data_IF_967205110839
#
_entry.id   IF_967205110839
#
_cell.length_a   1.000
_cell.length_b   1.000
_cell.length_c   1.000
_cell.angle_alpha   90.00
_cell.angle_beta   90.00
_cell.angle_gamma   90.00
#
_symmetry.space_group_name_H-M   'P 1'
#
loop_
_entity.id
_entity.type
_entity.pdbx_description
1 polymer ?
#
# COMPACT_ATOMS: atom_id res chain seq x y z
N UNK A 1 -11.23 14.68 5.34
CA UNK A 1 -10.33 15.02 5.59
C UNK A 1 -9.92 16.31 5.73
N UNK A 2 -9.51 17.14 6.96
CA UNK A 2 -9.00 18.35 7.06
C UNK A 2 -7.50 18.94 6.12
N UNK A 3 -6.86 20.23 6.14
CA UNK A 3 -5.90 20.49 5.46
C UNK A 3 -5.01 20.18 6.29
N UNK A 4 -4.72 19.99 7.68
CA UNK A 4 -4.38 19.97 8.43
C UNK A 4 -3.93 18.34 9.11
N UNK A 5 -5.05 17.46 8.68
CA UNK A 5 -4.68 15.67 8.52
C UNK A 5 -4.14 15.59 7.08
N UNK A 6 -4.40 16.06 5.92
CA UNK A 6 -3.62 16.09 4.59
C UNK A 6 -2.00 16.41 4.85
N UNK A 7 -2.02 17.55 5.75
CA UNK A 7 -0.62 18.27 5.97
C UNK A 7 0.27 16.97 6.60
N UNK A 8 -0.40 16.83 7.76
CA UNK A 8 0.41 15.73 8.92
C UNK A 8 0.53 13.99 8.34
N UNK A 9 -0.13 13.83 7.25
CA UNK A 9 -0.16 12.36 6.35
C UNK A 9 0.97 12.82 5.61
N UNK A 10 1.10 14.13 4.81
CA UNK A 10 2.65 14.01 3.87
C UNK A 10 3.98 14.37 5.36
N UNK A 11 4.21 14.77 6.37
CA UNK A 11 4.76 14.49 7.08
C UNK A 11 5.26 13.02 7.97
N UNK A 12 4.51 12.27 7.65
CA UNK A 12 5.03 10.90 8.84
C UNK A 12 5.31 9.68 7.41
N UNK A 13 5.84 9.98 6.46
CA UNK A 13 6.48 9.36 5.48
C UNK A 13 7.67 8.61 5.45
N UNK A 14 7.77 8.52 7.40
CA UNK A 14 9.08 7.85 7.44
C UNK A 14 8.29 6.14 7.06
N UNK A 15 9.29 5.18 6.51
CA UNK A 15 9.30 3.70 6.40
C UNK A 15 8.90 2.83 7.32
N UNK A 16 9.28 3.26 8.85
CA UNK A 16 8.81 2.56 10.14
C UNK A 16 7.21 2.91 10.57
N UNK A 17 6.92 4.08 9.91
CA UNK A 17 5.06 4.59 10.09
C UNK A 17 3.83 3.86 8.83
N UNK A 18 4.84 3.11 8.17
CA UNK A 18 3.92 2.10 7.33
C UNK A 18 3.30 1.22 7.87
N UNK A 19 3.56 0.94 8.92
CA UNK A 19 2.24 -0.08 9.70
C UNK A 19 1.04 0.65 9.86
N UNK A 20 1.15 2.35 10.21
CA UNK A 20 -0.19 2.87 10.45
C UNK A 20 -0.98 2.98 9.55
N UNK A 21 -0.33 3.05 7.92
CA UNK A 21 -1.14 3.17 6.83
C UNK A 21 -1.66 1.49 6.25
N UNK A 22 -0.82 0.34 6.53
CA UNK A 22 -1.23 -0.41 5.84
C UNK A 22 -1.93 -1.56 6.53
N UNK A 23 -1.94 -1.41 8.42
CA UNK A 23 -2.81 -1.99 8.78
C UNK A 23 -4.20 -0.98 9.46
N UNK A 24 -3.61 0.00 10.40
CA UNK A 24 -4.69 0.75 11.33
C UNK A 24 -5.50 1.82 9.92
N UNK A 25 -5.36 1.88 9.37
CA UNK A 25 -6.22 2.83 8.40
C UNK A 25 -7.09 2.25 7.46
N UNK A 26 -6.98 0.71 7.09
CA UNK A 26 -8.32 -0.46 6.78
C UNK A 26 -9.19 -0.38 7.89
N UNK A 27 -8.02 -0.57 9.09
CA UNK A 27 -9.48 -1.32 10.62
C UNK A 27 -10.08 0.32 11.33
N UNK A 28 -9.21 1.61 10.57
CA UNK A 28 -10.56 2.56 11.04
C UNK A 28 -11.65 3.04 9.58
N UNK A 29 -11.54 2.74 8.66
CA UNK A 29 -11.89 2.34 7.69
C UNK A 29 -12.92 1.35 7.66
N UNK A 30 -13.26 0.41 8.11
CA UNK A 30 -14.14 -0.31 8.54
C UNK A 30 -14.95 -0.05 9.92
N UNK A 31 -14.51 0.38 10.92
CA UNK A 31 -15.14 0.82 11.99
C UNK A 31 -15.51 2.31 11.76
N UNK A 32 -15.08 3.10 10.65
CA UNK A 32 -16.50 4.17 10.43
C UNK A 32 -17.77 3.51 10.15
N UNK A 33 -17.83 2.88 9.65
CA UNK A 33 -19.08 2.45 9.14
C UNK A 33 -19.67 1.43 10.21
N UNK A 34 -19.22 1.55 11.69
CA UNK A 34 -19.89 1.01 12.26
C UNK A 34 -20.15 2.23 13.72
N UNK A 35 -18.88 3.10 14.00
CA UNK A 35 -19.19 4.23 14.46
C UNK A 35 -17.65 5.27 13.80
N UNK A 36 -18.28 6.28 13.14
CA UNK A 36 -17.53 7.39 12.73
C UNK A 36 -16.87 7.67 14.23
N UNK A 37 -17.21 8.06 14.75
CA UNK A 37 -16.93 9.40 15.98
C UNK A 37 -15.72 8.45 16.50
N UNK A 38 -16.09 6.96 17.04
CA UNK A 38 -15.32 6.30 17.68
C UNK A 38 -13.75 6.12 16.99
N UNK A 39 -13.98 6.00 15.75
CA UNK A 39 -13.19 5.86 14.57
C UNK A 39 -12.39 7.02 14.36
N UNK A 40 -12.87 8.37 14.43
CA UNK A 40 -11.98 9.54 13.65
C UNK A 40 -11.00 9.48 14.92
N UNK A 41 -11.98 9.53 16.44
CA UNK A 41 -11.09 9.78 17.72
C UNK A 41 -9.18 9.00 17.64
N UNK A 42 -9.91 7.80 17.48
CA UNK A 42 -8.62 6.47 17.31
C UNK A 42 -7.93 6.81 16.18
N UNK A 43 -8.12 7.51 14.78
CA UNK A 43 -7.41 7.60 13.85
C UNK A 43 -6.34 9.09 14.44
N UNK A 44 -7.00 10.04 14.78
CA UNK A 44 -6.34 11.22 15.47
C UNK A 44 -5.52 10.60 16.37
N UNK A 45 -5.58 9.73 17.12
CA UNK A 45 -4.77 9.54 18.75
C UNK A 45 -3.59 8.93 17.72
N UNK A 46 -4.01 7.84 16.96
CA UNK A 46 -2.65 6.88 16.42
C UNK A 46 -1.81 7.92 15.54
N UNK A 47 -1.97 8.61 14.30
CA UNK A 47 -1.79 9.63 13.79
C UNK A 47 -0.88 10.34 14.75
N UNK A 48 -1.01 11.30 15.48
CA UNK A 48 -0.38 12.12 16.13
C UNK A 48 0.45 11.32 17.39
N UNK A 49 0.09 10.08 17.61
CA UNK A 49 1.29 9.18 18.66
C UNK A 49 2.20 8.49 17.37
N UNK A 50 2.05 8.60 16.58
CA UNK A 50 3.40 8.09 15.65
C UNK A 50 4.14 8.98 14.94
N UNK A 51 3.46 9.93 14.97
CA UNK A 51 4.41 11.36 14.49
C UNK A 51 5.22 11.86 15.29
N UNK A 52 4.85 11.44 16.97
CA UNK A 52 5.59 11.89 17.90
C UNK A 52 6.75 10.56 17.89
N UNK A 53 6.12 9.89 18.15
CA UNK A 53 7.31 8.12 17.79
C UNK A 53 7.27 7.51 16.66
N UNK A 54 8.00 7.37 15.65
CA UNK A 54 8.07 6.89 14.71
C UNK A 54 8.22 5.48 14.90
N UNK A 55 7.74 4.34 14.45
CA UNK A 55 7.16 2.94 14.90
C UNK A 55 6.18 2.34 16.29
N UNK A 56 5.63 3.51 17.01
CA UNK A 56 5.11 3.12 18.02
C UNK A 56 3.96 2.43 17.50
N UNK A 57 3.22 2.58 16.61
CA UNK A 57 2.12 2.13 15.95
C UNK A 57 2.60 0.11 15.69
N UNK A 58 3.58 0.05 15.21
CA UNK A 58 4.15 -1.27 14.84
C UNK A 58 4.19 -2.02 16.16
N UNK A 59 5.11 -1.25 17.37
CA UNK A 59 4.84 -1.99 18.38
C UNK A 59 3.67 -2.33 19.34
N UNK A 60 2.50 -1.47 18.90
CA UNK A 60 1.47 -1.47 19.76
C UNK A 60 0.89 -2.99 19.42
N UNK A 61 1.35 -2.95 17.24
CA UNK A 61 0.06 -4.13 17.09
C UNK A 61 1.33 -5.60 17.47
N UNK A 62 2.50 -5.36 17.76
CA UNK A 62 3.41 -6.69 17.99
C UNK A 62 2.79 -6.92 18.90
N UNK A 63 2.60 -6.09 19.70
CA UNK A 63 2.53 -6.57 21.57
C UNK A 63 1.09 -7.30 21.58
N UNK A 64 -0.43 -6.27 20.37
CA UNK A 64 -1.20 -7.06 20.35
C UNK A 64 -1.25 -8.68 20.20
N UNK A 65 -0.44 -8.60 18.93
CA UNK A 65 -0.68 -10.26 18.34
C UNK A 65 0.18 -11.38 19.27
N UNK A 66 1.27 -10.80 19.92
CA UNK A 66 1.77 -11.24 21.24
C UNK A 66 0.92 -11.74 22.46
N UNK A 67 0.29 -10.97 22.68
CA UNK A 67 -0.86 -10.88 23.41
C UNK A 67 -2.16 -11.99 23.22
N UNK A 68 -2.56 -11.91 22.09
CA UNK A 68 -3.29 -12.57 21.35
C UNK A 68 -2.74 -13.94 21.09
N UNK A 69 -1.43 -14.42 21.42
CA UNK A 69 -0.72 -16.01 20.80
C UNK A 69 -0.74 -16.01 19.55
N UNK A 70 -0.46 -14.65 18.60
CA UNK A 70 -0.19 -15.30 16.86
C UNK A 70 0.73 -14.83 16.48
N UNK A 71 1.23 -16.64 16.26
CA UNK A 71 2.67 -16.40 15.98
C UNK A 71 3.19 -16.04 14.13
N UNK A 72 3.29 -14.97 13.83
CA UNK A 72 3.08 -14.29 12.42
C UNK A 72 4.47 -14.04 12.21
N UNK A 73 5.10 -14.12 11.33
CA UNK A 73 6.15 -12.87 10.53
C UNK A 73 5.40 -11.71 9.90
N UNK A 74 5.43 -10.75 10.85
CA UNK A 74 5.08 -9.77 10.76
C UNK A 74 5.01 -8.91 9.09
N UNK A 75 6.72 -8.65 8.87
CA UNK A 75 7.10 -8.44 7.27
C UNK A 75 6.48 -9.11 6.40
N UNK A 76 6.31 -10.03 6.91
CA UNK A 76 6.12 -11.27 5.78
C UNK A 76 4.25 -11.12 5.38
N UNK A 77 3.08 -11.00 6.18
CA UNK A 77 1.96 -10.69 6.68
C UNK A 77 1.87 -9.30 5.69
N UNK A 78 2.62 -8.09 5.74
CA UNK A 78 2.65 -6.83 5.48
C UNK A 78 2.97 -7.06 4.01
N UNK A 79 4.10 -8.05 3.56
CA UNK A 79 4.36 -8.18 2.17
C UNK A 79 2.65 -8.82 1.17
N UNK A 80 2.64 -9.75 1.80
CA UNK A 80 1.44 -10.63 1.64
C UNK A 80 -0.29 -9.96 1.34
N UNK A 81 -0.38 -8.55 2.65
CA UNK A 81 -1.11 -7.44 2.18
C UNK A 81 -1.04 -6.72 0.60
N UNK A 82 0.07 -6.41 0.85
CA UNK A 82 0.45 -5.73 -0.35
C UNK A 82 0.20 -6.26 -1.66
N UNK A 83 0.79 -7.74 -1.64
CA UNK A 83 0.62 -8.85 -2.71
C UNK A 83 -1.16 -9.08 -2.96
N UNK A 84 -2.09 -9.21 -2.23
CA UNK A 84 -3.52 -9.05 -2.62
C UNK A 84 -3.97 -8.06 -3.18
N UNK A 85 -3.71 -6.62 -2.78
CA UNK A 85 -4.09 -5.19 -3.59
C UNK A 85 -3.32 -5.27 -4.71
N UNK A 86 -2.10 -6.00 -5.18
CA UNK A 86 -1.69 -6.02 -6.80
C UNK A 86 -2.54 -6.77 -7.54
N UNK A 87 -3.15 -8.07 -7.05
CA UNK A 87 -3.53 -9.02 -7.68
C UNK A 87 -5.25 -8.40 -7.85
N UNK A 88 -5.83 -7.68 -6.70
CA UNK A 88 -6.78 -7.02 -7.16
C UNK A 88 -7.13 -6.04 -8.22
N UNK A 89 -5.77 -5.42 -8.42
CA UNK A 89 -5.66 -4.16 -10.11
C UNK A 89 -5.43 -4.72 -10.99
N UNK A 90 -4.77 -6.11 -10.81
CA UNK A 90 -4.40 -7.13 -11.99
C UNK A 90 -5.67 -8.33 -12.49
N UNK A 91 -6.56 -8.64 -11.59
CA UNK A 91 -7.75 -8.84 -12.00
C UNK A 91 -8.97 -7.94 -12.47
N UNK A 92 -8.46 -6.70 -11.84
CA UNK A 92 -9.95 -5.50 -12.18
C UNK A 92 -8.78 -5.01 -13.63
N UNK A 93 -7.61 -5.21 -13.80
CA UNK A 93 -7.30 -4.84 -15.44
C UNK A 93 -7.66 -5.59 -16.63
N UNK A 94 -7.60 -7.83 -16.07
CA UNK A 94 -8.08 -8.07 -16.65
C UNK A 94 -9.67 -7.89 -17.13
N UNK A 95 -10.33 -7.81 -16.61
CA UNK A 95 -11.62 -7.99 -16.26
C UNK A 95 -12.03 -6.55 -17.58
N UNK A 96 -11.36 -5.37 -17.40
CA UNK A 96 -11.45 -4.62 -18.71
C UNK A 96 -10.86 -4.71 -19.51
N UNK A 97 -9.80 -5.54 -19.83
CA UNK A 97 -9.02 -6.07 -21.41
C UNK A 97 -10.21 -6.85 -21.78
N UNK A 98 -10.61 -7.53 -21.00
CA UNK A 98 -11.74 -8.64 -21.73
C UNK A 98 -13.50 -7.65 -21.96
N UNK A 99 -13.75 -6.44 -21.20
CA UNK A 99 -14.93 -6.10 -21.32
C UNK A 99 -14.84 -5.01 -22.95
N UNK A 100 -13.09 -4.23 -22.92
CA UNK A 100 -13.18 -3.33 -23.82
C UNK A 100 -12.70 -4.09 -25.14
N UNK A 101 -13.38 -3.93 -26.53
CA UNK A 101 -12.95 -4.09 -27.83
C UNK A 101 -12.03 -3.53 -28.37
N UNK A 102 -10.72 -4.41 -28.75
CA UNK A 102 -9.82 -3.41 -29.70
C UNK A 102 -8.93 -2.56 -29.92
N UNK A 103 -9.12 -1.36 -29.44
CA UNK A 103 -8.12 -0.12 -29.38
C UNK A 103 -6.77 -0.90 -28.11
N UNK A 104 -5.93 -0.54 -28.58
CA UNK A 104 -4.84 -0.31 -26.86
C UNK A 104 -5.00 -1.90 -26.64
N UNK A 105 -5.20 -2.55 -26.93
CA UNK A 105 -5.37 -4.19 -26.06
C UNK A 105 -4.06 -5.03 -26.19
N UNK A 106 -3.55 -4.79 -27.29
CA UNK A 106 -1.72 -5.14 -27.30
C UNK A 106 -0.67 -4.59 -26.56
N UNK A 107 -1.41 -2.82 -26.34
CA UNK A 107 -0.44 -2.00 -25.37
C UNK A 107 -0.92 -2.15 -24.17
N UNK A 108 -2.09 -2.66 -23.63
CA UNK A 108 -2.44 -2.57 -22.29
C UNK A 108 -2.03 -4.12 -21.73
N UNK A 109 -2.09 -5.23 -22.94
CA UNK A 109 -0.76 -6.69 -22.17
C UNK A 109 0.21 -6.18 -22.19
N UNK A 110 0.99 -5.49 -22.98
CA UNK A 110 2.57 -5.09 -22.71
C UNK A 110 2.60 -4.23 -21.38
N UNK A 111 2.19 -3.17 -21.23
CA UNK A 111 1.78 -2.67 -19.63
C UNK A 111 1.98 -3.50 -18.79
N UNK A 112 0.52 -4.56 -19.11
CA UNK A 112 0.27 -5.46 -17.47
C UNK A 112 1.60 -6.54 -17.79
N UNK A 113 2.23 -6.83 -18.35
CA UNK A 113 3.10 -8.01 -18.73
C UNK A 113 4.50 -7.09 -17.42
N UNK A 114 5.06 -5.60 -17.89
CA UNK A 114 5.93 -4.85 -17.40
C UNK A 114 5.58 -4.33 -16.35
N UNK A 115 4.58 -3.92 -15.51
CA UNK A 115 3.66 -4.21 -14.42
C UNK A 115 3.73 -5.24 -13.32
N UNK A 116 3.84 -6.69 -13.84
CA UNK A 116 4.05 -7.66 -13.25
C UNK A 116 5.69 -8.07 -13.18
N UNK A 117 6.28 -7.60 -14.21
CA UNK A 117 7.72 -7.75 -14.01
C UNK A 117 8.21 -6.69 -12.65
N UNK A 118 7.87 -5.37 -12.60
CA UNK A 118 8.07 -4.56 -11.87
C UNK A 118 7.80 -5.10 -10.26
N UNK A 119 6.89 -5.17 -10.15
CA UNK A 119 6.10 -6.01 -9.43
C UNK A 119 6.48 -7.21 -8.40
N UNK A 120 7.36 -7.69 -9.30
CA UNK A 120 7.92 -8.72 -8.70
C UNK A 120 9.55 -8.21 -8.31
N UNK A 121 9.68 -7.56 -9.09
CA UNK A 121 11.37 -6.65 -8.53
C UNK A 121 11.05 -6.16 -7.73
N UNK A 122 9.95 -5.81 -6.98
CA UNK A 122 9.59 -4.39 -5.89
C UNK A 122 9.54 -5.45 -5.05
N UNK A 123 8.84 -6.71 -5.19
CA UNK A 123 9.08 -7.91 -3.81
C UNK A 123 10.35 -8.38 -3.85
N UNK A 124 11.08 -8.30 -4.56
CA UNK A 124 12.53 -8.61 -4.35
C UNK A 124 13.58 -7.89 -3.84
N UNK A 125 13.50 -6.92 -4.01
CA UNK A 125 13.78 -5.43 -3.45
C UNK A 125 13.79 -5.52 -1.81
N UNK A 126 12.58 -5.48 -1.55
CA UNK A 126 11.94 -5.58 -0.25
C UNK A 126 12.28 -6.48 0.63
N UNK A 127 12.82 -7.68 0.27
CA UNK A 127 13.62 -9.30 0.45
C UNK A 127 15.00 -8.51 0.95
N UNK A 128 15.63 -7.22 0.18
CA UNK A 128 16.67 -7.12 0.08
C UNK A 128 17.08 -6.02 1.26
N UNK A 129 16.16 -5.24 1.15
CA UNK A 129 15.62 -4.29 2.42
C UNK A 129 15.58 -4.66 3.66
N UNK A 130 14.59 -5.30 3.91
CA UNK A 130 14.84 -6.22 5.08
C UNK A 130 16.04 -6.95 5.93
N UNK A 131 17.56 -7.31 5.22
CA UNK A 131 18.70 -7.96 5.36
C UNK A 131 19.77 -6.57 5.14
N UNK A 132 19.11 -5.23 4.37
CA UNK A 132 20.35 -4.45 4.33
C UNK A 132 20.21 -2.96 4.86
N UNK A 133 19.07 -2.75 4.92
CA UNK A 133 18.26 -1.37 5.87
C UNK A 133 18.11 -0.06 4.59
N UNK A 134 18.36 -0.56 3.30
CA UNK A 134 18.78 0.56 1.92
C UNK A 134 17.26 0.87 2.11
N UNK A 135 16.30 1.75 2.18
CA UNK A 135 15.58 2.60 2.12
C UNK A 135 15.34 3.15 0.71
N UNK A 136 16.15 3.33 0.13
CA UNK A 136 16.63 4.07 -1.17
C UNK A 136 16.10 3.23 -2.16
N UNK A 137 16.45 2.25 -1.91
CA UNK A 137 16.03 1.12 -3.41
C UNK A 137 14.99 0.45 -3.18
N UNK A 138 13.96 0.82 -2.10
CA UNK A 138 12.72 0.23 -2.00
C UNK A 138 11.83 2.12 -2.34
N UNK A 139 12.41 3.30 -2.45
CA UNK A 139 11.62 3.93 -3.11
C UNK A 139 11.82 4.18 -4.50
N UNK A 140 13.02 3.76 -4.99
CA UNK A 140 13.36 3.91 -6.03
C UNK A 140 12.42 2.63 -7.09
N UNK A 141 12.49 1.48 -6.34
CA UNK A 141 11.35 0.28 -7.13
C UNK A 141 9.54 0.79 -6.68
N UNK A 142 9.71 1.25 -6.24
CA UNK A 142 8.05 1.90 -5.69
C UNK A 142 7.87 2.72 -7.19
N UNK A 143 8.57 3.95 -6.90
CA UNK A 143 8.45 5.16 -7.76
C UNK A 143 8.18 4.51 -9.42
N UNK A 144 8.91 2.92 -9.79
CA UNK A 144 8.90 2.22 -10.85
C UNK A 144 7.52 1.47 -11.43
N UNK A 145 6.62 0.91 -9.89
CA UNK A 145 5.61 0.56 -9.59
C UNK A 145 4.55 1.55 -9.90
N UNK A 146 4.77 2.76 -9.53
CA UNK A 146 3.74 3.57 -9.24
C UNK A 146 3.37 4.17 -10.79
N UNK A 147 4.75 4.72 -11.64
CA UNK A 147 4.93 4.86 -13.11
C UNK A 147 4.81 4.11 -13.94
N UNK A 148 4.37 2.69 -13.79
CA UNK A 148 3.98 1.92 -14.43
C UNK A 148 2.22 1.75 -14.32
N UNK A 149 1.35 1.63 -13.00
CA UNK A 149 0.63 1.73 -13.16
C UNK A 149 -0.33 3.03 -13.36
N UNK A 150 0.59 4.16 -13.35
CA UNK A 150 0.18 5.08 -14.63
C UNK A 150 0.19 5.05 -15.42
N UNK A 151 1.24 4.65 -16.64
CA UNK A 151 0.74 4.30 -17.97
C UNK A 151 -0.37 3.12 -17.93
N UNK A 152 -0.48 2.31 -17.51
CA UNK A 152 -1.70 1.76 -17.67
C UNK A 152 -3.06 2.34 -17.83
N UNK A 153 -3.19 3.50 -16.46
CA UNK A 153 -4.20 4.15 -16.88
C UNK A 153 -4.12 4.83 -18.00
N UNK A 154 -3.08 5.71 -18.71
CA UNK A 154 -3.02 6.48 -19.38
C UNK A 154 -3.60 5.38 -21.13
N UNK A 155 -3.51 3.99 -21.03
CA UNK A 155 -3.70 3.19 -21.59
C UNK A 155 -5.18 3.09 -22.36
N UNK A 156 -5.45 3.38 -20.75
CA UNK A 156 -7.10 3.47 -21.28
C UNK A 156 -8.13 4.58 -21.44
N UNK A 157 -7.28 5.43 -21.34
CA UNK A 157 -7.92 7.22 -21.94
C UNK A 157 -7.84 7.02 -23.54
N UNK A 158 -9.17 7.39 -23.87
CA UNK A 158 -9.52 7.42 -25.27
C UNK A 158 -8.51 8.14 -25.68
N UNK A 159 -8.07 7.98 -26.78
CA UNK A 159 -6.86 8.74 -28.18
C UNK A 159 -8.57 10.54 -28.62
N UNK A 160 -8.16 10.83 -28.13
CA UNK A 160 -9.26 11.92 -28.50
C UNK A 160 -8.83 12.34 -29.95
#
# INVERSE_FOLDING_TARGET
MTMEEMKNEAETNSMVSMTLYAVMYPVFNELERINLSAAQTLRAAFIKAERENPGLTQDIIMKILEKKNVQINFTESLLRMAADDVEELLDTVNNVIKKYQYQNRRALEHQKKEFVKYSKSFSDTLKTYFKDGKAINVFISANRLIHQTNLILQTFKPVA
#
